data_IF_026966783386
#
_entry.id   IF_026966783386
#
_cell.length_a   1.000
_cell.length_b   1.000
_cell.length_c   1.000
_cell.angle_alpha   90.00
_cell.angle_beta   90.00
_cell.angle_gamma   90.00
#
_symmetry.space_group_name_H-M   'P 1'
#
loop_
_entity.id
_entity.type
_entity.pdbx_description
1 polymer ?
#
# COMPACT_ATOMS: atom_id res chain seq x y z
N UNK A 1 -19.09 -26.44 6.02
CA UNK A 1 -17.67 -27.77 5.64
C UNK A 1 -16.95 -27.18 6.97
N UNK A 2 -16.68 -28.10 7.84
CA UNK A 2 -15.54 -28.01 8.76
C UNK A 2 -14.15 -27.52 8.46
N UNK A 3 -13.70 -26.49 8.84
CA UNK A 3 -11.90 -26.68 8.35
C UNK A 3 -11.31 -27.49 8.99
N UNK A 4 -10.51 -28.76 8.39
CA UNK A 4 -10.03 -29.54 8.75
C UNK A 4 -8.31 -29.29 9.18
N UNK A 5 -8.14 -27.87 8.63
CA UNK A 5 -6.32 -27.14 9.16
C UNK A 5 -6.45 -25.67 9.24
N UNK A 6 -5.36 -25.37 9.75
CA UNK A 6 -5.28 -24.11 10.15
C UNK A 6 -4.69 -23.20 8.75
N UNK A 7 -5.24 -22.47 7.91
CA UNK A 7 -5.05 -21.81 6.89
C UNK A 7 -3.39 -20.44 7.42
N UNK A 8 -2.30 -20.91 6.71
CA UNK A 8 -1.37 -19.61 6.92
C UNK A 8 -1.27 -19.60 5.55
N UNK A 9 -1.41 -17.43 5.40
CA UNK A 9 -0.51 -17.33 4.15
C UNK A 9 0.36 -16.38 4.60
N UNK A 10 1.27 -15.97 3.89
CA UNK A 10 2.16 -15.66 4.23
C UNK A 10 2.50 -14.45 2.67
N UNK A 11 2.92 -13.16 2.94
CA UNK A 11 3.13 -12.17 2.19
C UNK A 11 3.68 -11.04 2.20
N UNK A 12 4.08 -10.21 1.43
CA UNK A 12 5.26 -9.22 1.94
C UNK A 12 4.16 -7.98 2.09
N UNK A 13 4.41 -7.15 2.87
CA UNK A 13 3.41 -6.03 3.14
C UNK A 13 3.86 -4.86 1.52
N UNK A 14 3.02 -4.41 1.03
CA UNK A 14 2.36 -3.42 -0.11
C UNK A 14 1.79 -2.28 0.66
N UNK A 15 2.36 -1.12 -0.07
CA UNK A 15 1.78 0.56 -0.36
C UNK A 15 0.53 0.26 -1.25
N UNK A 16 -0.70 0.94 0.00
CA UNK A 16 -2.42 0.88 -0.67
C UNK A 16 -2.46 -0.90 -1.40
N UNK A 17 -2.52 -1.61 -0.56
CA UNK A 17 -3.13 -3.24 -1.05
C UNK A 17 -3.94 -3.12 -2.36
N UNK A 18 -4.19 -4.33 -2.74
CA UNK A 18 -5.62 -4.17 -3.92
C UNK A 18 -6.72 -5.25 -3.05
N UNK A 19 -7.86 -5.02 -3.21
CA UNK A 19 -8.64 -6.01 -2.53
C UNK A 19 -8.51 -7.61 -2.16
N UNK A 20 -7.46 -8.10 -2.97
CA UNK A 20 -7.32 -9.67 -3.03
C UNK A 20 -6.35 -9.29 -1.82
N UNK A 21 -5.40 -8.76 -1.56
CA UNK A 21 -5.10 -8.72 -0.39
C UNK A 21 -5.21 -8.76 0.91
N UNK A 22 -6.47 -8.14 1.29
CA UNK A 22 -7.08 -7.90 2.38
C UNK A 22 -8.14 -9.31 2.25
N UNK A 23 -8.65 -10.00 1.31
CA UNK A 23 -9.21 -11.11 1.01
C UNK A 23 -8.49 -12.01 1.43
N UNK A 24 -7.22 -12.22 1.29
CA UNK A 24 -6.11 -13.50 1.26
C UNK A 24 -5.88 -13.27 3.03
N UNK A 25 -5.72 -11.75 3.73
CA UNK A 25 -5.77 -12.33 5.36
C UNK A 25 -7.32 -12.48 5.71
N UNK A 26 -8.64 -12.39 5.21
CA UNK A 26 -9.85 -12.34 5.68
C UNK A 26 -9.78 -13.70 5.55
N UNK A 27 -9.35 -14.97 4.39
CA UNK A 27 -9.42 -16.03 4.56
C UNK A 27 -8.57 -16.59 5.41
N UNK A 28 -7.06 -16.74 6.06
CA UNK A 28 -6.14 -16.82 7.00
C UNK A 28 -6.47 -17.16 8.12
N UNK A 29 -6.40 -17.82 8.97
CA UNK A 29 -6.42 -18.23 10.26
C UNK A 29 -5.53 -17.54 10.83
N UNK A 30 -4.22 -17.62 10.41
CA UNK A 30 -3.06 -16.70 10.26
C UNK A 30 -2.16 -16.18 9.23
N UNK A 31 -1.86 -14.49 9.35
CA UNK A 31 -1.56 -14.17 8.02
C UNK A 31 -0.21 -13.51 9.00
N UNK A 32 1.19 -13.72 7.58
CA UNK A 32 2.50 -13.66 8.04
C UNK A 32 2.87 -11.94 7.18
N UNK A 33 3.44 -10.92 7.61
CA UNK A 33 4.13 -10.55 7.16
C UNK A 33 5.23 -11.05 6.60
N UNK A 34 5.71 -11.15 5.10
CA UNK A 34 7.16 -11.08 4.86
C UNK A 34 7.65 -9.79 4.88
N UNK A 35 8.28 -9.38 5.68
CA UNK A 35 8.92 -7.94 5.99
C UNK A 35 10.66 -8.59 6.28
N UNK A 36 11.04 -9.61 6.63
CA UNK A 36 12.52 -10.01 6.59
C UNK A 36 13.30 -10.19 5.51
N UNK A 37 12.37 -10.08 4.26
CA UNK A 37 13.29 -10.28 3.04
C UNK A 37 13.83 -9.09 2.43
N UNK A 38 14.83 -9.19 1.51
CA UNK A 38 15.49 -7.80 1.02
C UNK A 38 14.11 -6.41 0.12
N UNK A 39 13.89 -5.54 0.40
CA UNK A 39 13.23 -4.57 -0.17
C UNK A 39 13.85 -4.60 -1.35
N UNK A 40 12.96 -4.44 -2.29
CA UNK A 40 13.23 -4.11 -3.89
C UNK A 40 12.54 -3.07 -4.29
N UNK A 41 13.07 -1.86 -5.13
CA UNK A 41 12.44 -1.08 -5.91
C UNK A 41 11.34 -1.44 -7.00
N UNK A 42 11.24 -2.97 -7.34
CA UNK A 42 10.12 -3.37 -8.07
C UNK A 42 9.15 -3.80 -7.30
N UNK A 43 8.75 -4.41 -5.97
CA UNK A 43 7.59 -4.72 -4.89
C UNK A 43 7.47 -3.17 -4.83
N UNK A 44 6.02 -3.38 -4.84
CA UNK A 44 5.03 -2.46 -5.03
C UNK A 44 5.19 -2.14 -3.38
N UNK A 45 6.26 -2.09 -2.88
CA UNK A 45 6.17 -1.40 -1.32
C UNK A 45 5.74 -0.33 -0.60
N UNK A 46 6.51 0.47 -1.32
CA UNK A 46 6.06 2.10 -1.60
C UNK A 46 5.55 2.78 -2.73
N UNK A 47 5.28 2.02 -3.49
CA UNK A 47 4.55 2.69 -4.79
C UNK A 47 3.16 2.03 -4.80
N UNK A 48 2.14 2.91 -5.64
CA UNK A 48 0.93 2.07 -6.10
C UNK A 48 0.83 3.12 -7.28
N UNK A 49 -0.33 2.27 -8.45
CA UNK A 49 -1.03 3.06 -9.34
C UNK A 49 -2.07 3.34 -9.02
N UNK A 50 -2.33 4.61 -9.58
CA UNK A 50 -3.97 5.63 -9.41
C UNK A 50 -4.05 5.73 -10.77
N UNK A 51 -5.53 5.85 -11.30
CA UNK A 51 -6.32 5.83 -12.27
C UNK A 51 -6.21 7.65 -11.93
N UNK A 52 -6.07 8.56 -13.79
CA UNK A 52 -5.95 9.57 -13.94
C UNK A 52 -6.27 10.07 -15.08
N UNK A 53 -7.20 11.34 -15.49
CA UNK A 53 -7.69 10.99 -17.09
C UNK A 53 -6.30 11.15 -18.28
N UNK A 54 -4.88 10.86 -17.83
CA UNK A 54 -4.16 10.93 -18.13
C UNK A 54 -3.90 9.54 -18.28
N UNK A 55 -4.39 8.65 -17.64
CA UNK A 55 -3.80 6.96 -17.63
C UNK A 55 -3.34 7.11 -16.14
N UNK A 56 -2.14 5.60 -16.14
CA UNK A 56 -2.18 4.98 -14.61
C UNK A 56 -1.07 6.10 -14.21
N UNK A 57 -1.15 6.98 -13.06
CA UNK A 57 0.03 7.77 -12.56
C UNK A 57 0.48 6.95 -11.59
N UNK A 58 2.11 6.58 -10.87
CA UNK A 58 2.53 6.17 -10.22
C UNK A 58 2.33 7.34 -8.98
N UNK A 59 1.99 6.90 -7.75
CA UNK A 59 2.02 7.31 -6.28
C UNK A 59 2.70 7.01 -5.73
N UNK A 60 4.02 7.47 -5.13
CA UNK A 60 4.82 6.74 -4.27
C UNK A 60 5.60 7.30 -3.20
N UNK A 61 5.71 6.83 -2.53
CA UNK A 61 5.68 7.21 -0.60
C UNK A 61 7.47 7.62 -0.96
N UNK A 62 8.45 8.55 -0.15
CA UNK A 62 9.64 8.22 0.17
C UNK A 62 10.23 7.90 0.96
N UNK A 63 11.29 7.17 0.66
CA UNK A 63 11.75 5.99 1.65
C UNK A 63 13.29 6.86 2.50
N UNK A 64 13.71 6.21 3.47
CA UNK A 64 15.07 6.08 3.89
C UNK A 64 15.49 4.51 4.01
N UNK A 65 16.96 4.03 3.37
CA UNK A 65 17.36 2.80 3.26
C UNK A 65 18.88 2.10 2.68
N UNK A 66 19.26 1.62 2.95
CA UNK A 66 20.55 0.94 2.65
C UNK A 66 20.49 0.10 1.44
N UNK A 67 21.61 -0.26 0.82
CA UNK A 67 21.66 -1.33 -0.26
C UNK A 67 21.34 -3.00 0.66
N UNK A 68 20.44 -3.50 -0.10
CA UNK A 68 20.14 -4.86 0.61
C UNK A 68 18.89 -4.84 2.07
N UNK A 69 19.00 -3.80 2.77
CA UNK A 69 17.97 -3.60 3.79
C UNK A 69 16.40 -4.27 3.51
N UNK A 70 16.34 -5.09 4.47
CA UNK A 70 15.34 -6.04 4.55
C UNK A 70 13.88 -4.95 4.88
N UNK A 71 12.35 -5.22 4.36
CA UNK A 71 11.45 -4.32 4.21
C UNK A 71 11.22 -3.84 5.32
N UNK A 72 11.56 -4.41 6.81
CA UNK A 72 11.67 -4.37 7.68
C UNK A 72 12.37 -3.18 8.59
N UNK A 73 13.50 -3.23 7.75
CA UNK A 73 14.49 -1.69 7.81
C UNK A 73 14.16 -0.11 7.14
N UNK A 74 13.13 -0.49 6.26
CA UNK A 74 13.11 0.92 5.80
C UNK A 74 12.07 1.48 6.32
N UNK A 75 12.33 3.03 6.26
CA UNK A 75 11.86 3.84 6.91
C UNK A 75 11.16 5.01 6.01
N UNK A 76 9.91 5.33 6.10
CA UNK A 76 9.47 6.44 5.66
C UNK A 76 10.18 7.69 5.30
N UNK A 77 10.36 8.48 4.40
CA UNK A 77 11.18 9.65 4.85
C UNK A 77 9.81 11.02 4.66
N UNK A 78 9.85 11.13 6.29
CA UNK A 78 9.08 12.29 5.99
C UNK A 78 9.24 13.53 6.44
N UNK A 79 10.43 13.75 5.94
CA UNK A 79 10.99 15.59 5.47
C UNK A 79 10.66 15.91 4.06
N UNK A 80 10.40 15.27 3.24
CA UNK A 80 9.59 15.33 2.39
C UNK A 80 8.15 15.05 2.32
N UNK A 81 7.36 16.76 2.17
CA UNK A 81 5.83 16.71 2.01
C UNK A 81 5.22 15.88 0.58
N UNK A 82 5.15 14.43 0.79
CA UNK A 82 4.65 13.64 0.25
C UNK A 82 3.05 13.01 0.44
N UNK A 83 2.51 13.64 1.65
CA UNK A 83 1.02 13.57 1.98
C UNK A 83 0.40 14.42 1.38
N UNK A 84 0.91 15.54 1.73
CA UNK A 84 0.11 16.90 0.90
C UNK A 84 0.29 16.72 -0.73
N UNK A 85 0.93 16.18 -1.04
CA UNK A 85 1.15 16.35 -2.52
C UNK A 85 0.32 14.91 -2.69
N UNK A 86 0.00 14.02 -2.72
CA UNK A 86 -0.64 12.53 -2.08
C UNK A 86 -2.15 12.99 -2.21
N UNK A 87 -2.77 13.91 -1.50
CA UNK A 87 -3.54 14.58 -0.96
C UNK A 87 -4.27 14.90 -2.22
N UNK A 88 -3.32 16.55 -2.50
CA UNK A 88 -3.49 17.01 -3.69
C UNK A 88 -4.03 16.40 -4.71
N UNK A 89 -2.88 15.14 -5.45
CA UNK A 89 -3.55 14.28 -6.31
C UNK A 89 -4.44 13.55 -6.54
N UNK A 90 -4.98 13.20 -4.89
CA UNK A 90 -6.12 12.49 -5.03
C UNK A 90 -7.39 13.54 -5.50
N UNK A 91 -7.55 15.15 -4.41
CA UNK A 91 -8.60 15.74 -4.97
C UNK A 91 -8.64 16.49 -6.90
N UNK A 92 -7.56 16.79 -6.87
CA UNK A 92 -7.06 16.89 -8.54
C UNK A 92 -7.79 15.70 -9.68
N UNK A 93 -7.51 14.18 -8.99
CA UNK A 93 -8.65 13.03 -10.03
C UNK A 93 -9.77 12.57 -9.45
N UNK A 94 -10.29 12.88 -8.08
CA UNK A 94 -11.44 12.26 -7.80
C UNK A 94 -12.05 12.86 -6.83
N UNK A 95 -11.87 14.24 -6.96
CA UNK A 95 -12.98 15.13 -5.86
C UNK A 95 -14.38 14.74 -6.53
N UNK A 96 -14.67 14.61 -8.14
CA UNK A 96 -16.21 14.59 -8.48
C UNK A 96 -16.62 12.97 -8.50
N UNK A 97 -15.54 12.52 -7.74
CA UNK A 97 -16.26 10.92 -7.62
C UNK A 97 -17.31 10.73 -6.84
N UNK A 98 -18.25 9.58 -7.02
CA UNK A 98 -19.32 9.07 -5.56
C UNK A 98 -18.36 8.70 -4.46
N UNK A 99 -18.79 9.11 -3.59
CA UNK A 99 -17.99 8.59 -2.09
C UNK A 99 -16.83 9.62 -1.74
N UNK A 100 -16.11 10.69 -2.55
CA UNK A 100 -15.23 11.13 -2.76
C UNK A 100 -15.18 11.72 -1.19
N UNK A 101 -15.77 12.74 -0.41
CA UNK A 101 -15.28 13.24 0.63
C UNK A 101 -15.90 12.55 1.98
N UNK A 102 -16.54 11.19 1.76
CA UNK A 102 -16.73 10.63 3.07
C UNK A 102 -15.16 9.54 2.64
N UNK A 103 -14.59 9.11 1.92
CA UNK A 103 -13.22 8.43 2.03
C UNK A 103 -12.00 9.31 2.38
N UNK A 104 -12.23 10.77 1.67
CA UNK A 104 -11.03 11.72 1.72
C UNK A 104 -11.12 11.89 2.98
N UNK A 105 -12.11 12.20 4.07
CA UNK A 105 -12.18 12.65 5.58
C UNK A 105 -11.32 11.03 6.09
N UNK A 106 -11.32 10.30 5.85
CA UNK A 106 -10.74 9.62 6.44
C UNK A 106 -9.07 9.28 6.15
N UNK A 107 -8.67 10.37 5.41
CA UNK A 107 -7.33 10.24 5.07
C UNK A 107 -6.36 11.60 5.93
N UNK A 108 -7.60 12.59 6.01
CA UNK A 108 -7.11 14.14 6.50
C UNK A 108 -7.46 14.54 8.19
#
# INVERSE_FOLDING_TARGET
MEKTGNIISIHQPNFIPWLGYFYKIYQSDIFVFLDDVQFSNQGMHNYHYIKTSQGPFRLKIPVRKNFKDNINKVWINDDVDWKEKHLKTFIANYKRSPYFEEVFNDLT
#
